data_IF_170599469072
#
_entry.id   IF_170599469072
#
_cell.length_a   1.000
_cell.length_b   1.000
_cell.length_c   1.000
_cell.angle_alpha   90.00
_cell.angle_beta   90.00
_cell.angle_gamma   90.00
#
_symmetry.space_group_name_H-M   'P 1'
#
loop_
_entity.id
_entity.type
_entity.pdbx_description
1 polymer ?
#
# COMPACT_ATOMS: atom_id res chain seq x y z
N UNK A 1 12.04 -9.06 -8.92
CA UNK A 1 12.81 -10.08 -10.35
C UNK A 1 12.09 -9.90 -11.00
N UNK A 2 11.65 -10.26 -12.47
CA UNK A 2 11.09 -10.17 -13.33
C UNK A 2 11.16 -11.52 -13.89
N UNK A 3 10.13 -12.33 -14.36
CA UNK A 3 10.24 -13.46 -14.63
C UNK A 3 9.23 -14.05 -16.13
N UNK A 4 9.61 -14.45 -16.82
CA UNK A 4 8.77 -14.85 -18.29
C UNK A 4 8.12 -16.18 -17.75
N UNK A 5 6.61 -15.67 -18.62
CA UNK A 5 5.70 -16.91 -17.85
C UNK A 5 5.54 -17.90 -19.11
N UNK A 6 6.18 -19.12 -19.09
CA UNK A 6 6.13 -20.45 -20.19
C UNK A 6 5.28 -21.54 -19.90
N UNK A 7 4.71 -22.22 -20.61
CA UNK A 7 4.02 -23.24 -20.22
C UNK A 7 3.71 -23.35 -18.75
N UNK A 8 3.07 -22.17 -18.35
CA UNK A 8 3.15 -22.41 -17.14
C UNK A 8 4.05 -22.79 -15.75
N UNK A 9 5.02 -22.01 -16.33
CA UNK A 9 6.27 -22.27 -15.12
C UNK A 9 6.84 -20.33 -15.27
N UNK A 10 7.44 -20.01 -14.67
CA UNK A 10 8.08 -18.64 -14.48
C UNK A 10 9.52 -19.16 -14.59
N UNK A 11 9.99 -18.82 -15.93
CA UNK A 11 11.38 -18.57 -16.17
C UNK A 11 12.39 -17.45 -16.71
N UNK A 12 13.50 -17.35 -17.00
CA UNK A 12 14.50 -16.65 -17.11
C UNK A 12 14.30 -15.03 -16.00
N UNK A 13 14.61 -15.79 -14.76
CA UNK A 13 15.04 -14.38 -13.79
C UNK A 13 15.91 -12.81 -14.30
N UNK A 14 14.76 -12.02 -14.38
CA UNK A 14 15.65 -10.70 -14.23
C UNK A 14 15.74 -10.21 -12.84
N UNK A 15 16.96 -9.67 -12.57
CA UNK A 15 16.76 -8.68 -11.56
C UNK A 15 16.84 -7.73 -11.39
N UNK A 16 15.41 -6.41 -11.54
CA UNK A 16 15.47 -5.23 -11.38
C UNK A 16 16.22 -4.29 -10.62
N UNK A 17 15.81 -4.98 -8.94
CA UNK A 17 16.19 -3.95 -7.66
C UNK A 17 16.76 -5.35 -7.37
N UNK A 18 17.72 -4.96 -6.09
CA UNK A 18 18.57 -6.08 -5.10
C UNK A 18 18.60 -4.57 -3.81
N UNK A 19 18.98 -5.63 -2.69
CA UNK A 19 19.63 -4.84 -1.63
C UNK A 19 18.50 -4.29 -1.55
N UNK A 20 17.16 -4.16 -1.65
CA UNK A 20 16.12 -3.52 -0.51
C UNK A 20 16.07 -4.00 1.01
N UNK A 21 16.37 -2.88 1.85
CA UNK A 21 16.72 -3.74 3.16
C UNK A 21 15.17 -4.24 3.92
N UNK A 22 15.23 -5.48 4.56
CA UNK A 22 14.45 -6.04 5.12
C UNK A 22 14.78 -6.26 6.39
N UNK A 23 13.51 -6.97 7.49
CA UNK A 23 13.85 -7.14 8.62
C UNK A 23 12.23 -8.35 8.95
N UNK A 24 12.36 -8.36 10.36
CA UNK A 24 11.16 -9.93 10.66
C UNK A 24 10.13 -8.85 10.00
N UNK A 25 10.03 -7.69 10.55
CA UNK A 25 8.65 -6.88 10.35
C UNK A 25 9.26 -5.65 9.25
N UNK A 26 7.94 -5.08 8.83
CA UNK A 26 8.35 -3.75 7.84
C UNK A 26 9.03 -4.09 6.52
N UNK A 27 8.60 -5.02 5.70
CA UNK A 27 9.17 -4.97 4.82
C UNK A 27 8.42 -4.01 3.52
N UNK A 28 6.76 -3.89 3.98
CA UNK A 28 6.21 -3.01 3.10
C UNK A 28 5.69 -4.12 2.15
N UNK A 29 6.20 -4.06 0.51
CA UNK A 29 5.75 -5.56 -0.51
C UNK A 29 5.32 -4.98 -1.16
N UNK A 30 4.13 -3.88 -1.63
CA UNK A 30 3.20 -3.98 -2.34
C UNK A 30 3.28 -3.35 -3.88
N UNK A 31 3.58 -3.93 -5.07
CA UNK A 31 4.02 -3.71 -6.55
C UNK A 31 2.79 -3.21 -7.23
N UNK A 32 2.81 -2.51 -8.04
CA UNK A 32 1.63 -2.01 -8.90
C UNK A 32 2.39 -1.38 -9.88
N UNK A 33 1.85 -1.40 -11.78
CA UNK A 33 2.08 -0.35 -12.45
C UNK A 33 1.20 0.82 -12.46
N UNK A 34 1.88 1.73 -12.33
CA UNK A 34 1.48 3.42 -12.80
C UNK A 34 0.40 3.34 -14.09
N UNK A 35 -0.45 4.46 -13.90
CA UNK A 35 -0.75 5.08 -15.55
C UNK A 35 0.02 5.37 -16.22
N UNK A 36 1.18 5.90 -15.70
CA UNK A 36 2.49 6.55 -16.12
C UNK A 36 3.20 5.45 -16.98
N UNK A 37 2.97 4.24 -16.39
CA UNK A 37 3.63 2.69 -17.17
C UNK A 37 5.02 2.56 -16.55
N UNK A 38 5.33 3.25 -15.22
CA UNK A 38 6.22 2.74 -14.03
C UNK A 38 5.85 1.83 -13.17
N UNK A 39 6.88 1.29 -12.79
CA UNK A 39 6.39 0.49 -11.73
C UNK A 39 7.13 0.69 -10.10
N UNK A 40 5.59 0.64 -9.32
CA UNK A 40 6.12 1.62 -8.20
C UNK A 40 6.32 0.61 -6.90
N UNK A 41 6.82 0.47 -6.13
CA UNK A 41 6.75 -0.10 -4.82
C UNK A 41 6.92 0.16 -3.54
N UNK A 42 6.42 -0.29 -2.78
CA UNK A 42 6.46 -0.07 -1.42
C UNK A 42 7.41 -0.90 -0.86
N UNK A 43 8.07 -0.11 0.48
CA UNK A 43 9.09 -0.85 1.39
C UNK A 43 8.63 -0.15 2.65
N UNK A 44 8.90 -0.75 3.74
CA UNK A 44 8.74 -0.97 5.00
C UNK A 44 10.07 -0.30 5.67
N UNK A 45 10.45 0.63 6.91
CA UNK A 45 11.38 0.68 7.10
C UNK A 45 12.37 -0.36 8.21
N UNK A 46 11.92 -1.39 7.26
CA UNK A 46 12.98 -2.43 7.95
C UNK A 46 13.31 -2.59 9.24
N UNK A 47 12.65 -1.81 10.41
CA UNK A 47 12.37 -1.76 11.76
C UNK A 47 14.20 -0.42 12.19
N UNK A 48 14.06 0.01 11.39
CA UNK A 48 15.21 1.17 10.85
C UNK A 48 14.97 2.38 10.92
N UNK A 49 13.86 3.02 12.20
CA UNK A 49 13.13 4.24 11.97
C UNK A 49 13.90 5.50 10.82
N UNK A 50 15.28 5.43 11.33
CA UNK A 50 16.36 6.62 11.24
C UNK A 50 16.18 6.74 9.15
N UNK A 51 15.98 5.10 8.14
CA UNK A 51 16.27 5.00 6.73
C UNK A 51 15.33 5.46 6.24
N UNK A 52 13.55 5.55 7.27
CA UNK A 52 12.72 6.34 6.50
C UNK A 52 13.19 7.55 5.94
N UNK A 53 13.62 8.33 6.45
CA UNK A 53 14.25 10.13 6.35
C UNK A 53 15.49 10.18 5.06
N UNK A 54 16.61 8.70 5.16
CA UNK A 54 17.64 9.02 4.69
C UNK A 54 17.32 8.54 3.32
N UNK A 55 17.19 9.37 2.69
CA UNK A 55 16.91 9.31 1.42
C UNK A 55 18.18 8.00 0.08
N UNK A 56 19.26 7.95 0.57
CA UNK A 56 20.32 6.79 0.11
C UNK A 56 20.34 5.62 0.59
N UNK A 57 18.53 5.03 1.39
CA UNK A 57 18.05 4.21 1.79
C UNK A 57 17.11 3.59 0.76
N UNK A 58 16.56 2.44 0.46
CA UNK A 58 15.36 2.20 -0.30
C UNK A 58 14.13 1.42 1.13
N UNK A 59 14.91 1.72 2.14
CA UNK A 59 13.66 1.26 3.13
C UNK A 59 12.94 2.79 4.07
N UNK A 60 11.64 2.60 4.15
CA UNK A 60 11.16 3.47 4.01
C UNK A 60 10.21 4.53 2.97
N UNK A 61 10.06 3.77 2.06
CA UNK A 61 9.99 4.44 0.58
C UNK A 61 8.32 4.16 0.03
N UNK A 62 7.81 5.14 -0.71
CA UNK A 62 7.55 4.22 -2.55
C UNK A 62 8.73 4.33 -3.54
N UNK A 63 9.13 3.91 -3.81
CA UNK A 63 9.86 3.57 -4.97
C UNK A 63 9.09 3.49 -6.55
N UNK A 64 10.11 4.17 -7.23
CA UNK A 64 9.43 4.14 -8.93
C UNK A 64 10.29 3.64 -9.80
N UNK A 65 10.48 2.94 -10.36
CA UNK A 65 11.30 2.47 -11.57
C UNK A 65 10.43 2.07 -13.40
N UNK A 66 11.65 2.31 -14.73
CA UNK A 66 11.34 2.09 -15.18
C UNK A 66 10.83 0.53 -15.26
N UNK A 67 10.41 -0.22 -16.45
CA UNK A 67 9.88 -1.40 -16.77
C UNK A 67 10.95 -2.28 -16.87
N UNK A 68 12.20 -2.06 -17.21
CA UNK A 68 13.30 -2.34 -17.32
C UNK A 68 14.07 -2.27 -16.43
N UNK A 69 13.81 -1.80 -14.99
CA UNK A 69 14.54 -1.72 -14.07
C UNK A 69 15.19 -0.04 -13.61
N UNK A 70 15.60 0.39 -14.81
CA UNK A 70 16.11 1.38 -14.53
C UNK A 70 15.38 2.90 -14.13
N UNK A 71 16.27 3.72 -13.22
CA UNK A 71 15.79 4.76 -12.94
C UNK A 71 14.99 5.60 -14.27
N UNK A 72 13.76 6.63 -13.64
CA UNK A 72 12.99 7.17 -14.80
C UNK A 72 13.97 8.70 -14.44
N UNK A 73 14.20 9.22 -15.77
CA UNK A 73 14.94 10.66 -15.58
C UNK A 73 14.19 11.69 -14.63
N UNK A 74 12.91 11.57 -14.05
CA UNK A 74 11.52 12.78 -14.14
C UNK A 74 11.51 12.44 -12.58
N UNK A 75 12.35 11.23 -12.13
CA UNK A 75 12.23 11.01 -10.08
C UNK A 75 12.93 12.16 -9.91
N UNK A 76 12.51 12.33 -8.45
CA UNK A 76 12.56 13.83 -7.68
C UNK A 76 14.32 13.57 -7.14
N UNK A 77 14.90 12.64 -6.32
CA UNK A 77 15.99 12.33 -6.50
C UNK A 77 17.08 12.14 -7.17
N UNK A 78 16.68 11.67 -8.52
CA UNK A 78 17.73 10.75 -9.46
C UNK A 78 18.22 9.42 -8.92
N UNK A 79 17.55 9.30 -8.06
CA UNK A 79 17.56 7.82 -7.85
C UNK A 79 16.08 6.98 -7.90
N UNK A 80 15.96 5.80 -6.83
CA UNK A 80 14.49 4.97 -7.42
C UNK A 80 13.38 6.32 -6.35
N UNK A 81 13.60 6.86 -5.47
CA UNK A 81 12.94 7.26 -4.22
C UNK A 81 11.79 8.12 -5.04
N UNK A 82 10.43 7.86 -4.83
CA UNK A 82 9.14 8.45 -5.55
C UNK A 82 8.86 9.18 -4.09
N UNK A 83 8.94 8.90 -3.21
CA UNK A 83 8.49 9.33 -1.85
C UNK A 83 9.23 8.63 -0.62
N UNK A 84 9.38 9.49 0.59
CA UNK A 84 9.85 9.05 1.36
C UNK A 84 8.89 9.58 3.03
N UNK A 85 9.87 9.40 4.35
CA UNK A 85 9.25 9.06 5.63
C UNK A 85 7.81 8.43 6.23
N UNK A 86 8.25 7.14 5.31
CA UNK A 86 7.36 6.07 5.11
C UNK A 86 7.38 5.08 6.54
N UNK A 87 6.73 3.95 7.08
CA UNK A 87 6.94 2.73 8.06
C UNK A 87 6.66 1.82 7.67
N UNK A 88 5.44 1.40 7.28
CA UNK A 88 5.28 0.43 6.29
C UNK A 88 4.07 0.36 5.07
N UNK A 89 4.04 0.70 4.34
CA UNK A 89 3.05 1.21 3.51
C UNK A 89 2.38 -0.39 2.51
N UNK A 90 1.72 -0.43 2.38
CA UNK A 90 1.39 -2.18 1.93
C UNK A 90 0.22 -1.77 0.71
N UNK A 91 -0.69 -0.81 0.49
CA UNK A 91 -1.30 -0.84 -0.53
C UNK A 91 -1.16 0.76 -1.50
N UNK A 92 -1.29 0.25 -2.85
CA UNK A 92 -1.23 1.19 -3.60
C UNK A 92 -2.38 1.27 -4.73
N UNK A 93 -2.61 2.65 -4.98
CA UNK A 93 -4.10 3.05 -5.84
C UNK A 93 -4.10 4.02 -6.69
N UNK A 94 -4.67 4.19 -7.60
CA UNK A 94 -4.86 5.65 -8.70
C UNK A 94 -6.17 6.17 -8.94
N UNK A 95 -6.86 7.08 -8.57
CA UNK A 95 -8.29 7.58 -8.80
C UNK A 95 -8.25 7.29 -10.13
N UNK A 96 -9.24 8.50 -10.31
CA UNK A 96 -10.06 8.88 -12.20
C UNK A 96 -8.68 10.17 -12.63
N UNK A 97 -8.20 10.48 -11.55
CA UNK A 97 -7.21 11.55 -11.98
C UNK A 97 -5.67 11.16 -11.94
N UNK A 98 -5.62 10.30 -11.93
CA UNK A 98 -4.05 9.38 -11.82
C UNK A 98 -3.58 9.73 -10.76
N UNK A 99 -4.30 10.14 -9.63
CA UNK A 99 -3.65 10.56 -8.26
C UNK A 99 -3.11 9.01 -7.52
N UNK A 100 -1.92 9.26 -7.23
CA UNK A 100 -1.46 7.72 -6.09
C UNK A 100 -1.96 8.06 -5.04
N UNK A 101 -2.63 6.90 -4.31
CA UNK A 101 -2.74 6.59 -2.67
C UNK A 101 -2.13 5.75 -2.40
N UNK A 102 -1.72 5.52 -1.08
CA UNK A 102 -1.09 4.52 -0.74
C UNK A 102 -2.05 4.43 1.20
N UNK A 103 -1.96 2.86 1.41
CA UNK A 103 -1.86 2.55 3.13
C UNK A 103 -1.03 1.97 3.87
N UNK A 104 -0.82 2.35 5.02
CA UNK A 104 0.06 2.56 5.77
C UNK A 104 -0.02 2.11 7.62
N UNK A 105 0.65 1.02 7.98
CA UNK A 105 0.54 0.65 9.17
C UNK A 105 1.77 1.94 9.91
N UNK A 106 0.97 2.50 10.97
CA UNK A 106 1.21 3.19 12.21
C UNK A 106 2.07 2.49 13.33
N UNK A 107 1.89 2.87 14.41
CA UNK A 107 3.07 1.95 15.42
C UNK A 107 1.65 1.88 16.24
N UNK A 108 1.05 0.60 16.34
CA UNK A 108 0.25 0.22 17.34
C UNK A 108 -0.84 0.61 16.59
N UNK A 109 -1.15 1.99 16.47
CA UNK A 109 -2.29 2.52 16.21
C UNK A 109 -1.74 3.28 15.19
N UNK A 110 -2.84 4.94 14.92
CA UNK A 110 -2.46 5.47 14.02
C UNK A 110 -2.23 5.11 12.56
N UNK A 111 -2.84 4.47 12.07
CA UNK A 111 -2.42 3.91 10.56
C UNK A 111 -3.37 4.68 9.81
N UNK A 112 -2.63 5.32 8.66
CA UNK A 112 -2.56 6.26 7.58
C UNK A 112 -3.31 5.77 6.20
N UNK A 113 -3.80 6.48 5.62
CA UNK A 113 -4.53 6.72 4.08
C UNK A 113 -4.13 7.82 3.48
N UNK A 114 -3.23 7.61 2.98
CA UNK A 114 -1.83 8.74 2.23
C UNK A 114 -2.44 9.14 0.90
N UNK A 115 -2.64 10.15 0.20
CA UNK A 115 -2.40 10.81 -1.12
C UNK A 115 -0.37 11.27 -1.44
N UNK A 116 -0.40 10.32 -2.41
CA UNK A 116 0.84 10.23 -2.48
C UNK A 116 1.45 11.24 -3.60
N UNK A 117 2.25 12.34 -3.24
CA UNK A 117 2.97 13.41 -3.87
C UNK A 117 4.47 13.15 -4.03
N UNK A 118 5.21 13.35 -5.46
CA UNK A 118 6.19 13.09 -5.28
C UNK A 118 7.00 14.18 -5.21
N UNK A 119 8.37 13.67 -4.74
CA UNK A 119 9.59 14.16 -3.97
C UNK A 119 8.78 14.71 -2.57
N UNK A 120 8.00 14.32 -1.79
CA UNK A 120 7.41 14.58 -0.56
C UNK A 120 7.45 13.90 0.02
N UNK A 121 7.14 14.34 1.56
CA UNK A 121 7.85 13.45 2.85
C UNK A 121 6.32 13.72 3.98
N UNK A 122 6.32 11.95 4.31
CA UNK A 122 5.08 11.57 5.03
C UNK A 122 5.74 11.65 6.52
N UNK A 123 6.84 11.83 6.97
CA UNK A 123 7.31 12.21 8.16
C UNK A 123 7.30 11.04 9.34
N UNK A 124 7.57 9.76 8.86
CA UNK A 124 7.75 8.78 10.18
C UNK A 124 9.19 8.66 10.08
N UNK A 125 9.26 9.00 11.49
CA UNK A 125 8.85 8.55 12.70
C UNK A 125 7.97 9.47 13.07
N UNK A 126 7.75 10.79 12.67
CA UNK A 126 6.21 11.29 13.18
C UNK A 126 5.05 11.19 12.39
N UNK A 127 4.00 10.91 13.52
CA UNK A 127 2.76 10.72 12.49
C UNK A 127 1.41 11.33 12.79
N UNK A 128 1.00 11.24 11.68
CA UNK A 128 -0.19 12.01 12.12
C UNK A 128 -0.09 13.60 12.12
N UNK A 129 1.22 14.33 11.29
CA UNK A 129 1.75 15.42 11.30
C UNK A 129 0.89 16.82 11.56
N UNK A 130 0.27 17.40 12.87
CA UNK A 130 -1.27 18.53 13.08
C UNK A 130 0.08 19.74 13.11
N UNK A 131 1.64 19.31 12.74
CA UNK A 131 2.50 20.82 12.76
C UNK A 131 2.46 21.19 11.35
N UNK A 132 2.50 20.46 10.44
CA UNK A 132 2.58 20.98 8.93
C UNK A 132 3.64 21.31 8.67
N UNK A 133 4.87 20.42 9.14
CA UNK A 133 6.38 20.02 8.49
C UNK A 133 6.30 19.21 7.57
N UNK A 134 5.18 18.03 7.57
CA UNK A 134 4.75 16.80 6.41
C UNK A 134 3.53 17.06 5.47
N UNK A 135 3.68 16.05 4.72
CA UNK A 135 2.69 15.57 4.13
C UNK A 135 1.78 15.17 5.24
N UNK A 136 0.08 15.63 5.53
CA UNK A 136 -0.60 14.85 6.19
C UNK A 136 -1.30 13.72 5.49
N UNK A 137 -1.78 12.94 6.32
CA UNK A 137 -2.48 11.28 5.55
C UNK A 137 -4.05 12.29 5.34
N UNK A 138 -4.50 11.97 4.63
CA UNK A 138 -5.94 12.07 3.86
C UNK A 138 -7.00 11.97 5.73
N UNK A 139 -6.53 10.26 6.26
CA UNK A 139 -7.33 9.83 7.26
C UNK A 139 -6.16 9.10 7.91
N UNK A 140 -6.08 9.43 9.06
CA UNK A 140 -5.34 8.91 10.50
C UNK A 140 -6.56 8.04 11.35
N UNK A 141 -6.56 6.30 11.26
CA UNK A 141 -7.10 5.93 12.03
C UNK A 141 -6.33 5.94 13.80
N UNK A 142 -7.07 7.01 14.23
CA UNK A 142 -6.11 7.04 15.67
C UNK A 142 -7.34 6.46 16.88
N UNK A 143 -8.65 6.03 16.67
CA UNK A 143 -9.41 5.85 17.17
C UNK A 143 -9.38 4.22 17.34
N UNK A 144 -8.78 3.66 16.31
CA UNK A 144 -8.42 2.10 16.38
C UNK A 144 -7.46 1.86 15.65
N UNK A 145 -7.01 -0.01 15.54
CA UNK A 145 -6.16 -0.38 15.10
C UNK A 145 -6.47 -0.95 13.48
N UNK A 146 -6.62 -0.31 12.54
CA UNK A 146 -6.82 -1.20 10.72
C UNK A 146 -5.95 -2.21 10.58
N UNK A 147 -4.92 -2.08 11.06
CA UNK A 147 -3.46 -2.56 10.23
C UNK A 147 -3.73 -2.54 8.93
N UNK A 148 -3.98 -1.80 8.02
CA UNK A 148 -4.44 -1.59 6.74
C UNK A 148 -3.43 -2.49 5.98
N UNK A 149 -3.72 -3.51 4.55
CA UNK A 149 -3.12 -4.11 3.25
C UNK A 149 -3.22 -3.55 2.43
N UNK A 150 -3.74 -3.84 1.32
CA UNK A 150 -4.23 -3.32 0.41
C UNK A 150 -4.91 -2.71 0.24
N UNK A 151 -5.14 -1.64 -1.19
CA UNK A 151 -5.64 -0.43 -1.47
C UNK A 151 -6.38 -0.51 -2.86
N UNK A 152 -7.59 -0.45 -2.74
CA UNK A 152 -8.01 -0.49 -4.61
C UNK A 152 -9.24 1.14 -5.14
N UNK A 153 -9.00 1.39 -5.91
CA UNK A 153 -10.25 2.61 -6.67
C UNK A 153 -10.86 1.44 -7.47
N UNK A 154 -12.58 1.77 -7.00
CA UNK A 154 -13.19 1.29 -7.74
C UNK A 154 -15.00 2.19 -7.72
N UNK A 155 -15.45 2.81 -8.74
CA UNK A 155 -16.43 3.37 -9.09
C UNK A 155 -16.50 4.54 -8.07
N UNK A 156 -15.33 5.08 -8.17
CA UNK A 156 -15.72 6.53 -7.28
C UNK A 156 -15.02 6.60 -6.23
N UNK A 157 -14.63 5.81 -5.25
CA UNK A 157 -14.45 5.29 -4.25
C UNK A 157 -13.20 4.22 -3.87
N UNK A 158 -12.32 4.68 -2.63
CA UNK A 158 -11.47 3.51 -2.06
C UNK A 158 -11.94 2.89 -1.66
N UNK A 159 -11.12 1.37 -1.25
CA UNK A 159 -11.63 0.39 -0.51
C UNK A 159 -10.21 -0.29 0.50
N UNK A 160 -10.32 0.08 1.29
CA UNK A 160 -8.74 -0.28 2.66
C UNK A 160 -9.03 -1.47 3.15
N UNK A 161 -8.38 -2.77 3.27
CA UNK A 161 -8.63 -3.49 3.49
C UNK A 161 -8.15 -3.62 5.47
N UNK A 162 -8.59 -4.36 5.62
CA UNK A 162 -7.71 -4.18 7.77
C UNK A 162 -7.42 -5.68 7.88
N UNK A 163 -6.24 -5.54 8.42
CA UNK A 163 -5.74 -7.08 8.77
C UNK A 163 -6.66 -6.92 10.61
N UNK A 164 -5.91 -6.14 11.32
CA UNK A 164 -6.50 -6.36 12.85
C UNK A 164 -7.52 -5.95 12.84
N UNK A 165 -8.06 -5.06 12.23
CA UNK A 165 -9.65 -4.52 12.34
C UNK A 165 -10.66 -5.30 11.27
N UNK A 166 -9.89 -6.66 10.48
CA UNK A 166 -10.75 -7.62 9.85
C UNK A 166 -12.40 -7.16 9.19
N UNK A 167 -11.84 -6.27 8.31
CA UNK A 167 -12.84 -5.56 7.39
C UNK A 167 -12.48 -5.13 6.60
N UNK A 168 -13.19 -4.64 5.39
CA UNK A 168 -13.05 -3.73 4.11
C UNK A 168 -13.76 -2.58 4.53
N UNK A 169 -13.31 -1.27 4.45
CA UNK A 169 -13.81 -0.17 4.23
C UNK A 169 -13.81 0.54 2.97
N UNK A 170 -14.71 1.63 2.86
CA UNK A 170 -14.99 2.34 1.34
C UNK A 170 -14.81 3.40 2.27
N UNK A 171 -13.74 4.38 1.57
CA UNK A 171 -13.68 5.64 1.78
C UNK A 171 -14.27 6.33 0.57
N UNK A 172 -15.36 7.17 1.00
CA UNK A 172 -15.51 8.42 -0.49
C UNK A 172 -14.85 9.78 -0.08
N UNK A 173 -13.94 10.35 -0.76
CA UNK A 173 -13.24 11.04 -1.23
C UNK A 173 -14.26 12.60 -1.82
N UNK A 174 -13.77 13.79 -1.29
CA UNK A 174 -14.02 14.96 -1.58
C UNK A 174 -12.93 15.95 -1.39
N UNK A 175 -12.76 16.52 -2.10
CA UNK A 175 -11.47 17.63 -2.52
C UNK A 175 -9.80 16.93 -1.44
N UNK A 176 -10.17 15.54 -1.80
CA UNK A 176 -8.77 14.48 -0.86
C UNK A 176 -9.45 15.03 0.45
N UNK A 177 -10.27 14.64 1.25
CA UNK A 177 -10.90 14.82 2.26
C UNK A 177 -12.24 13.82 2.30
N UNK A 178 -12.17 12.87 3.29
CA UNK A 178 -13.07 11.36 3.64
C UNK A 178 -14.11 12.26 3.72
N UNK A 179 -15.09 12.41 2.89
CA UNK A 179 -16.76 12.52 3.23
C UNK A 179 -17.50 11.35 3.73
N UNK A 180 -16.90 10.23 3.44
CA UNK A 180 -17.83 9.11 3.65
C UNK A 180 -16.56 7.80 4.33
N UNK A 181 -17.15 7.21 5.41
CA UNK A 181 -16.70 6.21 5.64
C UNK A 181 -17.45 5.07 6.16
N UNK A 182 -17.54 3.92 5.51
CA UNK A 182 -18.40 2.85 6.09
C UNK A 182 -17.93 1.35 5.98
N UNK A 183 -18.24 0.57 6.89
CA UNK A 183 -17.32 -1.05 6.84
C UNK A 183 -18.09 -1.77 5.51
N UNK A 184 -18.06 -2.30 4.47
CA UNK A 184 -18.71 -3.00 3.32
C UNK A 184 -18.73 -4.79 3.49
N UNK A 185 -17.17 -4.65 4.69
CA UNK A 185 -17.09 -6.63 4.62
C UNK A 185 -16.54 -6.87 5.92
N UNK A 186 -17.14 -7.40 6.99
CA UNK A 186 -16.84 -8.27 8.13
C UNK A 186 -17.09 -9.39 7.78
N UNK A 187 -16.51 -10.19 9.49
CA UNK A 187 -16.52 -11.50 9.18
C UNK A 187 -15.68 -12.41 8.83
N UNK A 188 -15.12 -11.97 7.78
CA UNK A 188 -14.09 -12.99 7.12
C UNK A 188 -12.68 -12.94 8.47
N UNK A 189 -12.40 -12.45 9.16
CA UNK A 189 -11.50 -12.50 9.52
C UNK A 189 -10.63 -11.11 8.77
N UNK A 190 -9.03 -11.70 8.72
CA UNK A 190 -7.74 -10.51 8.60
C UNK A 190 -8.34 -10.40 7.19
N UNK A 191 -8.55 -9.23 6.53
CA UNK A 191 -8.16 -8.86 4.92
C UNK A 191 -6.68 -8.31 4.52
N UNK A 192 -6.23 -8.85 3.87
CA UNK A 192 -4.93 -8.26 3.19
C UNK A 192 -5.37 -7.68 1.69
N UNK A 193 -5.64 -8.18 0.61
CA UNK A 193 -5.77 -8.14 -0.42
C UNK A 193 -7.43 -7.44 -0.77
N UNK A 194 -7.40 -6.43 -1.67
CA UNK A 194 -8.72 -5.69 -2.73
C UNK A 194 -7.99 -5.50 -3.79
N UNK A 195 -8.70 -5.92 -4.91
CA UNK A 195 -8.44 -5.58 -6.19
C UNK A 195 -9.54 -5.25 -7.14
N UNK A 196 -9.73 -4.24 -8.11
CA UNK A 196 -10.73 -4.25 -9.21
C UNK A 196 -10.59 -4.74 -10.12
N UNK A 197 -10.99 -5.39 -10.96
CA UNK A 197 -11.38 -5.76 -11.66
C UNK A 197 -12.63 -6.23 -12.71
N UNK A 198 -12.10 -5.70 -13.65
CA UNK A 198 -13.65 -6.31 -14.81
C UNK A 198 -15.37 -5.72 -14.06
N UNK A 199 -15.15 -4.79 -13.25
CA UNK A 199 -16.60 -3.90 -12.22
C UNK A 199 -16.68 -4.68 -11.46
N UNK A 200 -15.76 -5.90 -10.82
CA UNK A 200 -16.00 -6.41 -9.43
C UNK A 200 -15.11 -6.36 -8.74
N UNK A 201 -15.27 -6.25 -7.28
CA UNK A 201 -13.73 -6.25 -6.42
C UNK A 201 -13.54 -7.65 -6.24
N UNK A 202 -12.48 -8.03 -5.95
CA UNK A 202 -11.75 -9.21 -5.93
C UNK A 202 -10.89 -8.76 -4.35
N UNK A 203 -11.18 -9.73 -3.64
CA UNK A 203 -10.93 -9.84 -1.73
C UNK A 203 -10.01 -10.79 -1.08
N UNK A 204 -8.88 -10.72 -0.83
CA UNK A 204 -8.47 -12.66 -0.20
C UNK A 204 -8.47 -11.93 1.29
N UNK A 205 -8.01 -12.81 2.34
CA UNK A 205 -8.27 -12.95 3.74
C UNK A 205 -6.92 -13.29 3.88
N UNK A 206 -6.12 -13.69 4.97
CA UNK A 206 -5.25 -13.56 5.75
C UNK A 206 -5.27 -14.12 6.93
N UNK A 207 -5.91 -15.25 7.20
CA UNK A 207 -5.84 -15.79 8.35
C UNK A 207 -5.32 -16.68 8.59
N UNK A 208 -4.38 -17.43 8.11
CA UNK A 208 -3.10 -18.17 7.94
C UNK A 208 -1.89 -17.09 8.03
N UNK A 209 -1.63 -16.20 8.52
CA UNK A 209 -0.27 -15.31 8.39
C UNK A 209 0.19 -15.39 9.90
N UNK A 210 0.24 -16.38 10.75
CA UNK A 210 0.05 -16.51 11.97
C UNK A 210 -0.09 -15.43 13.29
N UNK A 211 -0.86 -14.90 12.72
CA UNK A 211 -2.07 -13.84 13.30
C UNK A 211 -2.86 -13.36 13.89
N UNK A 212 -4.11 -14.36 12.86
CA UNK A 212 -5.19 -14.93 12.54
C UNK A 212 -5.74 -16.13 13.49
N UNK A 213 -6.75 -16.85 13.68
CA UNK A 213 -7.29 -18.01 13.87
C UNK A 213 -8.13 -18.28 12.70
N UNK A 214 -7.44 -18.83 11.90
CA UNK A 214 -8.00 -19.64 10.97
C UNK A 214 -9.22 -20.71 10.75
N UNK A 215 -10.00 -20.83 10.18
CA UNK A 215 -11.06 -22.17 10.14
C UNK A 215 -10.21 -22.59 9.10
N UNK A 216 -10.78 -24.12 8.96
CA UNK A 216 -10.39 -25.47 7.98
C UNK A 216 -10.18 -24.75 6.38
N UNK A 217 -10.98 -23.98 5.64
CA UNK A 217 -11.35 -23.68 4.65
C UNK A 217 -10.51 -22.30 4.25
N UNK A 218 -10.03 -21.85 5.43
CA UNK A 218 -9.01 -20.66 5.32
C UNK A 218 -7.67 -20.55 4.41
N UNK A 219 -7.24 -19.46 3.87
CA UNK A 219 -7.32 -18.07 2.91
C UNK A 219 -8.63 -18.64 2.48
N UNK A 220 -9.05 -17.29 2.07
CA UNK A 220 -10.08 -17.61 0.83
C UNK A 220 -9.95 -16.18 -0.53
N UNK A 221 -10.49 -16.20 -1.43
CA UNK A 221 -10.71 -15.31 -2.61
C UNK A 221 -11.91 -14.87 -2.65
N UNK A 222 -12.56 -13.91 -2.11
CA UNK A 222 -13.75 -13.61 -2.39
C UNK A 222 -14.32 -12.79 -3.51
N UNK A 223 -15.20 -12.53 -4.21
CA UNK A 223 -15.81 -11.60 -5.38
C UNK A 223 -17.02 -11.10 -4.84
N UNK A 224 -16.75 -9.74 -4.86
CA UNK A 224 -17.68 -8.90 -4.42
C UNK A 224 -18.08 -7.88 -5.85
N UNK A 225 -19.64 -7.74 -5.65
CA UNK A 225 -20.24 -7.40 -6.42
C UNK A 225 -21.23 -6.14 -5.87
N UNK A 226 -20.50 -4.45 -6.00
CA UNK A 226 -20.05 -3.77 -5.36
C UNK A 226 -21.73 -2.99 -6.01
N UNK A 227 -23.07 -3.04 -5.61
CA UNK A 227 -24.29 -2.60 -6.36
C UNK A 227 -24.60 -1.09 -5.41
N UNK A 228 -24.87 -0.11 -6.83
CA UNK A 228 -24.81 1.13 -6.30
C UNK A 228 -26.18 1.65 -5.59
#
# INVERSE_FOLDING_TARGET
SRYILENQRLVNETILLDDIPSARFHDGGRIKFGPDGKLYITTGDATDLSSAQNLNSLAGKILRMNKDGSIPKDNPFQNYVYSYGHRNPQGLAWDNNQQLFSSEHGPTRNDEFNKIVMGKNYGWPQQCDQTGNFINPVRCFTEFTLAPGSLAFHKGDFFVTGLRGKQLRKLRLDLNKVQNEQVVLSDLGRIREVVSHKGDLYVGTSNRDGRGLPKVQDDKIIKLQIVN
#
